data_IF_140149451613
#
_entry.id   IF_140149451613
#
_cell.length_a   1.000
_cell.length_b   1.000
_cell.length_c   1.000
_cell.angle_alpha   90.00
_cell.angle_beta   90.00
_cell.angle_gamma   90.00
#
_symmetry.space_group_name_H-M   'P 1'
#
loop_
_entity.id
_entity.type
_entity.pdbx_description
1 polymer ?
#
# COMPACT_ATOMS: atom_id res chain seq x y z
N UNK A 1 -11.41 -15.32 11.04
CA UNK A 1 -10.32 -14.41 11.82
C UNK A 1 -10.15 -13.40 10.97
N UNK A 2 -10.20 -12.94 9.96
CA UNK A 2 -10.32 -11.90 8.46
C UNK A 2 -11.29 -10.65 9.35
N UNK A 3 -12.42 -11.34 9.49
CA UNK A 3 -13.13 -10.55 10.20
C UNK A 3 -12.63 -8.91 11.13
N UNK A 4 -12.11 -9.88 12.11
CA UNK A 4 -11.31 -9.14 13.04
C UNK A 4 -10.68 -8.17 12.74
N UNK A 5 -9.45 -8.54 11.78
CA UNK A 5 -8.55 -7.77 11.62
C UNK A 5 -9.33 -6.40 10.36
N UNK A 6 -10.20 -6.83 9.37
CA UNK A 6 -10.92 -5.84 8.69
C UNK A 6 -11.51 -4.92 10.02
N UNK A 7 -11.88 -5.08 10.88
CA UNK A 7 -12.70 -4.15 11.64
C UNK A 7 -11.75 -3.58 12.35
N UNK A 8 -10.69 -4.03 12.70
CA UNK A 8 -9.63 -3.11 13.71
C UNK A 8 -9.04 -1.99 12.38
N UNK A 9 -8.48 -2.54 11.54
CA UNK A 9 -8.07 -1.64 10.28
C UNK A 9 -8.99 -0.26 9.53
N UNK A 10 -10.56 -1.00 9.99
CA UNK A 10 -11.81 0.02 9.82
C UNK A 10 -11.30 0.93 10.79
N UNK A 11 -11.20 0.59 12.17
CA UNK A 11 -11.13 1.75 13.17
C UNK A 11 -9.67 2.41 13.63
N UNK A 12 -8.71 1.78 12.90
CA UNK A 12 -7.34 2.58 12.53
C UNK A 12 -7.58 3.73 11.56
N UNK A 13 -8.11 3.41 10.31
CA UNK A 13 -8.04 4.27 9.34
C UNK A 13 -9.02 4.99 9.87
N UNK A 14 -10.27 5.16 10.51
CA UNK A 14 -11.29 6.20 10.80
C UNK A 14 -10.32 7.00 11.90
N UNK A 15 -9.95 6.70 12.61
CA UNK A 15 -9.11 7.46 14.10
C UNK A 15 -8.18 8.41 13.27
N UNK A 16 -7.55 7.75 12.10
CA UNK A 16 -5.84 8.48 11.23
C UNK A 16 -6.93 9.81 10.49
N UNK A 17 -8.28 9.37 10.02
CA UNK A 17 -9.28 10.19 9.51
C UNK A 17 -9.02 11.20 9.99
N UNK A 18 -10.15 10.93 11.67
CA UNK A 18 -10.08 12.25 12.43
C UNK A 18 -9.13 13.11 12.87
N UNK A 19 -8.20 12.11 13.22
CA UNK A 19 -6.47 13.22 13.42
C UNK A 19 -6.20 14.27 12.23
N UNK A 20 -6.29 13.67 11.29
CA UNK A 20 -6.47 14.87 10.13
C UNK A 20 -7.65 15.65 9.83
N UNK A 21 -8.66 15.91 10.38
CA UNK A 21 -9.64 16.40 10.39
C UNK A 21 -9.32 17.87 11.49
N UNK A 22 -8.88 17.49 12.83
CA UNK A 22 -8.71 18.30 13.74
C UNK A 22 -7.62 18.96 13.49
N UNK A 23 -6.49 18.33 13.38
CA UNK A 23 -5.06 18.93 12.83
C UNK A 23 -4.83 19.51 11.63
N UNK A 24 -5.42 19.72 10.84
CA UNK A 24 -5.24 19.91 9.41
C UNK A 24 -3.91 18.75 8.60
N UNK A 25 -3.45 18.02 9.22
CA UNK A 25 -2.57 16.71 9.02
C UNK A 25 -2.81 15.65 9.26
N UNK A 26 -2.66 14.93 8.64
CA UNK A 26 -2.95 13.12 9.04
C UNK A 26 -1.71 12.46 9.31
N UNK A 27 -1.88 11.73 9.90
CA UNK A 27 -0.78 11.18 10.64
C UNK A 27 -0.03 10.02 9.49
N UNK A 28 1.21 9.62 9.34
CA UNK A 28 1.63 8.24 8.64
C UNK A 28 1.12 7.08 9.07
N UNK A 29 0.80 6.29 8.27
CA UNK A 29 0.65 5.16 8.86
C UNK A 29 0.90 3.53 8.35
N UNK A 30 1.32 3.35 9.20
CA UNK A 30 2.35 1.92 9.19
C UNK A 30 1.19 0.63 9.30
N UNK A 31 0.95 -0.31 8.33
CA UNK A 31 0.29 -1.93 8.31
C UNK A 31 1.12 -2.32 7.75
N UNK A 32 0.69 -3.54 8.85
CA UNK A 32 2.02 -4.76 9.06
C UNK A 32 1.57 -5.77 8.58
N UNK A 33 1.26 -6.53 7.27
CA UNK A 33 0.74 -7.40 6.77
C UNK A 33 -0.42 -7.23 6.19
N UNK A 34 -0.92 -5.90 6.19
CA UNK A 34 -2.75 -5.97 6.61
C UNK A 34 -3.85 -6.67 5.44
N UNK A 35 -2.98 -7.29 4.20
CA UNK A 35 -4.14 -7.86 3.27
C UNK A 35 -3.79 -9.27 3.50
N UNK A 36 -2.90 -9.73 4.38
CA UNK A 36 -3.39 -11.50 5.28
C UNK A 36 -4.71 -11.70 5.05
N UNK A 37 -5.13 -12.96 4.84
CA UNK A 37 -6.82 -13.26 5.56
C UNK A 37 -7.45 -12.56 5.15
N UNK A 38 -7.03 -11.20 4.22
CA UNK A 38 -8.68 -10.89 3.76
C UNK A 38 -8.88 -11.28 1.96
N UNK A 39 -10.35 -11.23 2.07
CA UNK A 39 -10.80 -11.74 1.00
C UNK A 39 -10.76 -10.82 -0.26
N UNK A 40 -10.68 -10.90 -1.43
CA UNK A 40 -10.44 -10.10 -2.46
C UNK A 40 -11.45 -8.86 -2.58
N UNK A 41 -12.51 -9.04 -1.78
CA UNK A 41 -13.26 -7.74 -1.77
C UNK A 41 -12.88 -6.80 -0.80
N UNK A 42 -12.68 -7.31 0.17
CA UNK A 42 -11.82 -6.66 1.16
C UNK A 42 -10.81 -6.22 1.46
N UNK A 43 -9.98 -6.88 0.34
CA UNK A 43 -8.65 -5.92 0.14
C UNK A 43 -8.74 -5.13 -0.68
N UNK A 44 -9.43 -5.26 -1.90
CA UNK A 44 -9.38 -3.80 -2.82
C UNK A 44 -10.53 -3.00 -1.82
N UNK A 45 -11.35 -2.98 -1.44
CA UNK A 45 -12.10 -1.81 -0.44
C UNK A 45 -10.91 -1.49 0.58
N UNK A 46 -9.77 -1.98 1.09
CA UNK A 46 -8.50 -1.40 1.99
C UNK A 46 -8.10 -0.52 1.12
N UNK A 47 -7.13 -1.04 0.01
CA UNK A 47 -6.42 -0.63 -0.70
C UNK A 47 -7.07 0.78 -1.78
N UNK A 48 -8.63 0.52 -2.13
CA UNK A 48 -8.99 2.33 -2.24
C UNK A 48 -9.03 3.02 -1.39
N UNK A 49 -9.29 2.60 -0.55
CA UNK A 49 -9.25 3.81 1.14
C UNK A 49 -8.18 3.74 1.41
N UNK A 50 -7.15 3.61 1.24
CA UNK A 50 -6.01 3.86 1.43
C UNK A 50 -5.00 4.64 0.49
N UNK A 51 -5.32 4.63 -0.67
CA UNK A 51 -5.00 5.34 -1.84
C UNK A 51 -5.96 6.72 -1.49
N UNK A 52 -6.70 6.98 -1.02
CA UNK A 52 -7.51 7.91 -1.10
C UNK A 52 -7.02 9.04 0.73
N UNK A 53 -6.15 8.88 1.28
CA UNK A 53 -5.34 9.25 2.11
C UNK A 53 -4.81 10.39 1.93
N UNK A 54 -4.69 11.69 2.59
CA UNK A 54 -3.95 12.84 2.46
C UNK A 54 -1.95 12.39 3.09
N UNK A 55 -2.18 11.22 3.31
CA UNK A 55 -0.92 11.36 3.73
C UNK A 55 -0.14 9.57 3.47
N UNK A 56 1.14 9.72 3.78
CA UNK A 56 2.03 8.35 3.53
C UNK A 56 1.16 7.03 3.99
N UNK A 57 0.90 6.23 3.87
CA UNK A 57 0.99 4.80 4.24
C UNK A 57 1.88 3.97 3.47
N UNK A 58 2.49 3.43 4.39
CA UNK A 58 3.51 2.43 4.37
C UNK A 58 2.78 0.94 4.75
N UNK A 59 3.13 -0.11 4.02
CA UNK A 59 2.13 -1.69 4.18
C UNK A 59 3.65 -2.18 4.16
N UNK A 60 3.31 -3.66 4.60
CA UNK A 60 4.16 -4.85 4.41
C UNK A 60 3.29 -6.14 3.84
N UNK A 61 4.05 -7.10 3.17
CA UNK A 61 3.45 -8.38 2.80
C UNK A 61 4.53 -9.25 2.16
N UNK A 62 3.85 -10.20 2.24
CA UNK A 62 5.07 -11.28 1.69
C UNK A 62 4.63 -11.53 0.10
N UNK A 63 3.70 -11.46 -0.22
CA UNK A 63 2.95 -11.66 -1.39
C UNK A 63 2.73 -10.15 -2.66
N UNK A 64 3.75 -10.37 -3.27
CA UNK A 64 3.60 -9.01 -4.54
C UNK A 64 2.15 -9.44 -5.44
N UNK A 65 1.29 -10.41 -5.36
CA UNK A 65 0.18 -10.53 -6.31
C UNK A 65 -1.30 -9.80 -5.60
N UNK A 66 -1.07 -9.88 -3.98
CA UNK A 66 -1.68 -8.81 -3.18
C UNK A 66 -1.80 -7.43 -3.39
N UNK A 67 -0.45 -6.97 -3.71
CA UNK A 67 -0.55 -5.22 -3.91
C UNK A 67 -0.42 -5.13 -5.27
N UNK A 68 -0.75 -6.37 -6.30
CA UNK A 68 -1.35 -5.95 -7.63
C UNK A 68 -2.24 -4.45 -8.17
N UNK A 69 -3.25 -4.73 -7.36
CA UNK A 69 -4.13 -3.16 -7.60
C UNK A 69 -3.96 -1.55 -7.44
N UNK A 70 -2.23 -1.80 -7.08
CA UNK A 70 -1.29 -0.57 -6.70
C UNK A 70 -0.62 -0.27 -7.41
N UNK A 71 -0.29 -1.03 -8.76
CA UNK A 71 0.16 -1.15 -9.94
C UNK A 71 0.88 0.79 -10.35
N UNK A 72 1.81 1.13 -10.79
CA UNK A 72 1.82 2.83 -11.21
C UNK A 72 0.86 3.68 -10.11
N UNK A 73 0.47 3.03 -8.72
CA UNK A 73 -0.26 4.20 -8.19
C UNK A 73 0.86 4.42 -6.56
N UNK A 74 1.57 3.86 -6.42
CA UNK A 74 2.66 3.01 -5.21
C UNK A 74 4.42 3.32 -5.85
N UNK A 75 5.27 3.32 -4.74
CA UNK A 75 6.36 2.72 -4.66
C UNK A 75 6.52 1.63 -4.55
N UNK A 76 7.50 0.77 -4.69
CA UNK A 76 7.33 -0.85 -4.13
C UNK A 76 8.88 -0.72 -3.53
N UNK A 77 9.22 -1.52 -2.80
CA UNK A 77 10.34 -1.54 -2.00
C UNK A 77 10.64 -3.19 -1.57
N UNK A 78 11.33 -4.04 -2.06
CA UNK A 78 11.42 -5.61 -1.43
C UNK A 78 12.66 -5.93 -0.59
N UNK A 79 12.36 -6.18 0.88
CA UNK A 79 13.49 -6.54 1.68
C UNK A 79 14.21 -7.69 1.82
N UNK A 80 15.57 -8.35 1.73
CA UNK A 80 16.52 -9.11 1.09
C UNK A 80 17.08 -9.25 1.82
N UNK A 81 17.90 -9.88 2.83
CA UNK A 81 18.94 -10.13 3.89
C UNK A 81 18.85 -8.96 4.74
N UNK A 82 18.05 -8.40 5.01
CA UNK A 82 18.26 -7.16 6.04
C UNK A 82 18.42 -5.74 5.43
N UNK A 83 18.45 -6.19 3.67
CA UNK A 83 18.60 -5.14 2.86
C UNK A 83 17.67 -4.60 2.47
N UNK A 84 17.31 -2.97 1.79
CA UNK A 84 16.09 -2.61 0.80
C UNK A 84 16.42 -2.44 -0.42
N UNK A 85 15.70 -3.02 -1.42
CA UNK A 85 15.78 -2.58 -2.90
C UNK A 85 14.97 -1.71 -3.08
N UNK A 86 14.87 -1.86 -4.62
CA UNK A 86 13.76 -1.15 -5.37
C UNK A 86 13.33 -2.23 -5.84
N UNK A 87 11.81 -2.69 -6.07
CA UNK A 87 11.24 -3.98 -6.68
C UNK A 87 10.23 -3.76 -8.00
N UNK A 88 10.55 -4.20 -8.86
CA UNK A 88 9.94 -4.00 -10.15
C UNK A 88 8.78 -5.36 -10.40
N UNK A 89 8.55 -6.09 -9.22
CA UNK A 89 8.11 -6.82 -9.06
C UNK A 89 6.31 -6.61 -9.52
N UNK A 90 5.83 -5.38 -9.24
CA UNK A 90 5.02 -4.50 -9.45
C UNK A 90 5.02 -3.38 -10.45
N UNK A 91 5.86 -3.98 -11.95
CA UNK A 91 5.78 -2.86 -13.13
C UNK A 91 4.56 -2.94 -13.90
N UNK A 92 3.95 -1.27 -13.81
CA UNK A 92 2.47 -1.66 -14.68
C UNK A 92 3.26 -1.63 -16.23
N UNK A 93 2.38 -2.68 -16.83
CA UNK A 93 2.27 -2.52 -18.27
C UNK A 93 2.24 -1.24 -18.43
N UNK A 94 2.84 -0.41 -18.92
CA UNK A 94 3.49 -0.41 -20.08
C UNK A 94 4.70 0.68 -19.84
N UNK A 95 5.83 0.87 -19.41
CA UNK A 95 6.65 2.11 -19.34
C UNK A 95 7.66 1.80 -20.88
N UNK A 96 7.50 1.75 -22.27
CA UNK A 96 7.87 1.72 -22.85
C UNK A 96 9.59 1.89 -22.68
N UNK A 97 10.61 1.03 -23.33
CA UNK A 97 11.87 1.23 -23.51
C UNK A 97 12.39 2.73 -24.29
N UNK A 98 12.25 3.64 -23.61
CA UNK A 98 13.21 5.10 -24.05
C UNK A 98 14.56 4.65 -23.91
N UNK A 99 15.16 3.85 -25.03
CA UNK A 99 16.60 3.77 -25.41
C UNK A 99 17.00 5.17 -25.69
N UNK A 100 17.61 5.81 -24.63
CA UNK A 100 18.14 6.72 -24.34
C UNK A 100 19.94 6.49 -25.28
N UNK A 101 19.96 6.26 -26.20
CA UNK A 101 21.20 6.53 -26.81
C UNK A 101 22.22 7.73 -26.70
N UNK A 102 23.43 7.49 -26.42
CA UNK A 102 24.09 8.32 -25.67
C UNK A 102 24.46 9.59 -27.03
N UNK A 103 24.55 11.16 -26.54
CA UNK A 103 25.28 11.89 -26.74
C UNK A 103 26.55 12.21 -27.19
#
# INVERSE_FOLDING_TARGET
TGQQKALLLGVVLAHAALIAGMRGEAPMILLDEPLVHLDERRRAALLDRVAGFATTVLMTGTDAAHFAPLRGKAGFVSVQDGAIRPSDAIRPPDAGSHDAKPV
#
